data_IF_061562644534
#
_entry.id   IF_061562644534
#
_cell.length_a   1.000
_cell.length_b   1.000
_cell.length_c   1.000
_cell.angle_alpha   90.00
_cell.angle_beta   90.00
_cell.angle_gamma   90.00
#
_symmetry.space_group_name_H-M   'P 1'
#
loop_
_entity.id
_entity.type
_entity.pdbx_description
1 polymer ?
#
# COMPACT_ATOMS: atom_id res chain seq x y z
N UNK A 1 -16.36 17.17 27.28
CA UNK A 1 -15.30 17.05 25.50
C UNK A 1 -15.61 15.90 24.99
N UNK A 2 -16.04 16.28 23.75
CA UNK A 2 -16.59 15.02 22.64
C UNK A 2 -14.55 14.31 22.58
N UNK A 3 -15.02 13.56 22.70
CA UNK A 3 -13.40 12.75 22.30
C UNK A 3 -13.46 12.73 20.92
N UNK A 4 -12.12 13.40 20.50
CA UNK A 4 -11.84 13.32 18.57
C UNK A 4 -12.10 11.61 18.98
N UNK A 5 -13.06 10.96 17.59
CA UNK A 5 -12.86 9.56 17.27
C UNK A 5 -11.52 10.03 15.99
N UNK A 6 -10.50 9.58 16.38
CA UNK A 6 -9.62 9.37 15.83
C UNK A 6 -9.35 8.41 15.04
N UNK A 7 -9.69 8.86 13.53
CA UNK A 7 -9.43 7.40 12.85
C UNK A 7 -8.14 7.33 12.65
N UNK A 8 -7.82 5.83 13.27
CA UNK A 8 -6.20 5.91 13.18
C UNK A 8 -5.63 5.22 11.88
N UNK A 9 -5.26 6.47 11.23
CA UNK A 9 -4.55 6.51 9.42
C UNK A 9 -4.40 5.34 9.30
N UNK A 10 -4.10 4.97 8.09
CA UNK A 10 -3.34 3.44 7.51
C UNK A 10 -1.76 4.23 7.03
N UNK A 11 -1.16 2.71 7.97
CA UNK A 11 0.61 3.26 7.61
C UNK A 11 0.76 2.47 6.06
N UNK A 12 1.69 2.71 5.34
CA UNK A 12 2.59 2.55 4.42
C UNK A 12 3.78 2.54 4.15
N UNK A 13 4.62 1.78 3.79
CA UNK A 13 6.03 1.63 3.00
C UNK A 13 6.07 0.98 1.97
N UNK A 14 6.97 1.59 0.73
CA UNK A 14 7.53 1.53 -0.53
C UNK A 14 8.67 1.50 -0.48
N UNK A 15 9.10 -0.16 -0.47
CA UNK A 15 10.60 -0.90 -1.08
C UNK A 15 11.14 -0.83 -2.33
N UNK A 16 12.12 -0.44 -2.38
CA UNK A 16 13.12 -0.15 -4.14
C UNK A 16 14.09 -0.45 -3.81
N UNK A 17 14.59 -1.31 -4.79
CA UNK A 17 15.90 -1.92 -4.71
C UNK A 17 17.30 -1.18 -5.07
N UNK A 18 16.64 -0.59 -6.06
CA UNK A 18 17.31 0.41 -7.10
C UNK A 18 16.91 2.10 -6.64
N UNK A 19 17.31 3.00 -6.87
CA UNK A 19 16.91 4.12 -7.01
C UNK A 19 16.60 4.75 -8.48
N UNK A 20 16.98 3.74 -9.58
CA UNK A 20 16.44 3.67 -10.71
C UNK A 20 14.91 3.38 -10.87
N UNK A 21 14.77 2.26 -10.58
CA UNK A 21 13.05 2.08 -10.11
C UNK A 21 12.21 3.04 -9.63
N UNK A 22 12.71 4.49 -9.01
CA UNK A 22 11.89 5.41 -8.85
C UNK A 22 11.50 6.55 -9.97
N UNK A 23 10.81 6.80 -10.26
CA UNK A 23 10.25 7.88 -11.73
C UNK A 23 10.58 9.49 -10.87
N UNK A 24 10.11 9.59 -9.54
CA UNK A 24 9.92 10.86 -8.80
C UNK A 24 9.88 10.75 -7.16
N UNK A 25 10.63 11.55 -6.44
CA UNK A 25 10.37 11.10 -5.12
C UNK A 25 10.08 12.90 -4.93
N UNK A 26 9.06 13.27 -4.27
CA UNK A 26 8.77 15.20 -4.02
C UNK A 26 8.44 15.09 -2.24
N UNK A 27 8.23 15.67 -1.83
CA UNK A 27 8.42 15.59 -0.07
C UNK A 27 8.36 17.05 -0.06
N UNK A 28 7.22 17.84 -0.28
CA UNK A 28 6.56 19.65 -0.24
C UNK A 28 5.17 19.80 -0.14
N UNK A 29 5.12 20.07 1.18
CA UNK A 29 3.35 20.08 1.57
C UNK A 29 2.30 19.41 0.71
N UNK A 30 2.56 18.66 0.04
CA UNK A 30 2.38 16.94 -0.40
C UNK A 30 3.46 16.37 -1.10
N UNK A 31 3.37 15.08 -0.71
CA UNK A 31 4.53 14.26 -1.10
C UNK A 31 4.11 13.34 -2.01
N UNK A 32 4.62 13.25 -2.76
CA UNK A 32 4.77 11.99 -3.95
C UNK A 32 5.59 11.21 -4.07
N UNK A 33 5.31 9.75 -4.08
CA UNK A 33 6.57 9.11 -4.28
C UNK A 33 6.10 8.23 -5.55
N UNK A 34 6.71 8.19 -7.06
CA UNK A 34 6.18 7.70 -8.42
C UNK A 34 7.65 6.60 -8.50
N UNK A 35 7.14 5.42 -8.73
CA UNK A 35 8.15 4.38 -9.36
C UNK A 35 7.25 3.69 -9.79
N UNK A 36 8.07 2.79 -10.30
CA UNK A 36 7.54 1.25 -11.56
C UNK A 36 7.77 -0.02 -10.29
N UNK A 37 7.00 -0.82 -10.35
CA UNK A 37 7.06 -1.95 -9.72
C UNK A 37 7.28 -3.38 -10.96
N UNK A 38 6.93 -2.86 -12.25
CA UNK A 38 7.58 -3.87 -13.36
C UNK A 38 6.39 -4.29 -13.47
N UNK A 39 6.22 -5.33 -14.76
CA UNK A 39 5.49 -6.02 -15.49
C UNK A 39 4.40 -7.36 -14.41
N UNK A 40 4.86 -7.66 -14.10
CA UNK A 40 4.70 -9.19 -13.42
C UNK A 40 4.57 -8.84 -11.65
N UNK A 41 2.85 -8.62 -11.33
CA UNK A 41 2.80 -8.09 -10.02
C UNK A 41 1.80 -9.34 -9.31
N UNK A 42 2.00 -9.10 -8.31
CA UNK A 42 1.49 -9.86 -7.38
C UNK A 42 1.06 -9.32 -5.93
N UNK A 43 -0.59 -10.17 -5.70
CA UNK A 43 -1.34 -9.42 -4.40
C UNK A 43 -1.17 -10.29 -3.83
N UNK A 44 -0.66 -9.66 -2.35
CA UNK A 44 -1.14 -10.63 -1.13
C UNK A 44 -2.04 -10.32 -0.03
N UNK A 45 -2.65 -10.91 1.21
CA UNK A 45 -3.03 -9.65 1.99
C UNK A 45 -2.65 -11.05 3.26
N UNK A 46 -1.26 -10.27 3.92
CA UNK A 46 -1.20 -10.96 5.31
C UNK A 46 -1.30 -10.99 6.52
N UNK A 47 -1.80 -12.11 6.69
CA UNK A 47 -2.10 -11.73 8.17
C UNK A 47 -3.47 -11.37 8.41
N UNK A 48 -4.54 -10.94 7.32
CA UNK A 48 -5.69 -10.15 7.35
C UNK A 48 -5.34 -9.05 7.90
N UNK A 49 -4.20 -8.46 8.11
CA UNK A 49 -3.45 -7.10 8.45
C UNK A 49 -2.93 -6.27 7.75
N UNK A 50 -2.69 -6.45 6.62
CA UNK A 50 -1.53 -5.89 5.86
C UNK A 50 -1.71 -6.91 4.06
N UNK A 51 -2.20 -5.48 3.06
CA UNK A 51 -1.97 -5.71 1.77
C UNK A 51 -0.69 -5.56 1.26
N UNK A 52 0.33 -6.36 0.69
CA UNK A 52 1.66 -6.41 -0.17
C UNK A 52 0.75 -6.61 -1.74
N UNK A 53 1.37 -5.26 -2.22
CA UNK A 53 1.60 -5.49 -3.70
C UNK A 53 3.61 -5.75 -3.90
N UNK A 54 3.54 -6.92 -4.70
CA UNK A 54 5.32 -7.40 -4.88
C UNK A 54 5.30 -7.13 -6.31
N UNK A 55 5.75 -6.54 -7.05
CA UNK A 55 6.89 -6.55 -8.68
C UNK A 55 8.52 -6.83 -8.52
N UNK A 56 9.09 -7.02 -9.56
CA UNK A 56 10.09 -7.21 -9.87
C UNK A 56 10.80 -5.97 -9.48
N UNK A 57 10.56 -4.25 -9.38
CA UNK A 57 11.03 -3.39 -8.93
C UNK A 57 10.77 -2.75 -7.87
N UNK A 58 9.95 -3.85 -6.91
CA UNK A 58 10.02 -3.24 -5.30
C UNK A 58 8.62 -4.17 -4.56
N UNK A 59 8.55 -3.61 -3.54
CA UNK A 59 7.12 -3.84 -2.74
C UNK A 59 6.32 -2.66 -2.15
N UNK A 60 5.14 -2.93 -2.20
CA UNK A 60 4.03 -1.79 -1.63
C UNK A 60 3.45 -2.36 -0.50
N UNK A 61 3.89 -1.68 0.39
CA UNK A 61 2.61 -2.69 1.79
C UNK A 61 1.60 -1.50 2.80
N UNK A 62 0.53 -1.74 2.69
CA UNK A 62 -0.40 -1.11 3.72
C UNK A 62 -0.86 -1.70 4.51
N UNK A 63 -0.93 -1.16 5.29
CA UNK A 63 -1.42 -1.76 7.35
C UNK A 63 -3.11 -1.47 7.01
N UNK A 64 -3.72 -2.72 6.93
CA UNK A 64 -5.15 -2.82 6.47
C UNK A 64 -5.87 -2.65 8.46
N UNK A 65 -7.23 -2.39 8.22
CA UNK A 65 -8.07 -2.06 9.76
C UNK A 65 -8.84 -3.57 9.82
N UNK A 66 -9.32 -3.86 11.01
CA UNK A 66 -10.17 -5.07 11.04
C UNK A 66 -11.24 -4.88 10.03
N UNK A 67 -11.45 -5.99 9.49
CA UNK A 67 -12.77 -6.35 8.54
C UNK A 67 -12.23 -5.30 6.81
N UNK A 68 -11.12 -4.75 6.81
CA UNK A 68 -10.99 -4.28 5.09
C UNK A 68 -10.19 -5.55 4.57
N UNK A 69 -9.63 -6.54 5.15
CA UNK A 69 -9.10 -7.65 3.86
C UNK A 69 -10.50 -8.12 3.68
N UNK A 70 -11.37 -8.47 4.36
CA UNK A 70 -12.54 -9.17 4.20
C UNK A 70 -13.33 -8.70 2.73
N UNK A 71 -13.26 -7.31 2.93
CA UNK A 71 -13.81 -6.38 1.73
C UNK A 71 -13.24 -6.53 0.64
N UNK A 72 -11.76 -5.94 1.02
CA UNK A 72 -11.20 -6.25 -0.34
C UNK A 72 -10.97 -7.79 -0.72
N UNK A 73 -10.81 -9.02 -0.83
CA UNK A 73 -11.35 -10.30 -0.94
C UNK A 73 -12.97 -10.14 -1.63
N UNK A 74 -13.68 -9.52 -1.48
CA UNK A 74 -14.95 -9.21 -1.59
C UNK A 74 -15.02 -8.72 -2.96
N UNK A 75 -14.34 -7.66 -3.23
CA UNK A 75 -14.40 -6.76 -4.34
C UNK A 75 -13.55 -7.44 -5.13
N UNK A 76 -12.66 -8.02 -5.04
CA UNK A 76 -11.79 -8.93 -6.12
C UNK A 76 -12.95 -10.38 -7.24
N UNK A 77 -13.51 -10.86 -6.11
CA UNK A 77 -14.37 -11.78 -6.43
C UNK A 77 -15.56 -11.40 -7.28
N UNK A 78 -15.66 -10.50 -7.67
CA UNK A 78 -17.34 -10.06 -7.99
C UNK A 78 -16.79 -9.56 -10.07
N UNK A 79 -15.31 -9.87 -10.30
CA UNK A 79 -14.76 -9.80 -11.60
C UNK A 79 -14.90 -11.37 -12.42
#
# INVERSE_FOLDING_TARGET
MRKANTVKGHSFSIEMPSRNSINTLSINGGSTIEGDLGDNINFEIIEGIMLQISGENGVFRLDLREGESDTLLRSMKKK
#
